data_IF_897510988799
#
_entry.id   IF_897510988799
#
_cell.length_a   1.000
_cell.length_b   1.000
_cell.length_c   1.000
_cell.angle_alpha   90.00
_cell.angle_beta   90.00
_cell.angle_gamma   90.00
#
_symmetry.space_group_name_H-M   'P 1'
#
loop_
_entity.id
_entity.type
_entity.pdbx_description
1 polymer ?
#
# COMPACT_ATOMS: atom_id res chain seq x y z
N UNK A 1 -17.57 -26.07 -7.14
CA UNK A 1 -16.69 -26.37 -5.66
C UNK A 1 -15.12 -25.82 -6.03
N UNK A 2 -14.69 -25.02 -4.96
CA UNK A 2 -13.55 -24.33 -5.35
C UNK A 2 -12.58 -25.06 -4.55
N UNK A 3 -12.92 -26.25 -3.81
CA UNK A 3 -11.60 -27.09 -3.23
C UNK A 3 -10.97 -26.43 -1.76
N UNK A 4 -11.21 -25.22 -2.01
CA UNK A 4 -10.90 -24.45 -0.61
C UNK A 4 -10.97 -24.95 0.45
N UNK A 5 -10.35 -25.46 1.40
CA UNK A 5 -10.43 -25.61 2.93
C UNK A 5 -11.17 -24.65 4.30
N UNK A 6 -10.33 -23.09 3.34
CA UNK A 6 -10.06 -21.85 4.13
C UNK A 6 -10.10 -21.29 3.42
N UNK A 7 -10.95 -19.81 3.16
CA UNK A 7 -11.46 -18.95 2.52
C UNK A 7 -11.44 -17.83 3.25
N UNK A 8 -11.51 -16.26 2.79
CA UNK A 8 -11.76 -15.39 3.18
C UNK A 8 -12.82 -14.65 2.34
N UNK A 9 -14.15 -14.07 2.55
CA UNK A 9 -14.83 -13.56 2.06
C UNK A 9 -14.99 -12.11 2.61
N UNK A 10 -15.02 -11.27 1.82
CA UNK A 10 -14.54 -9.42 2.04
C UNK A 10 -15.81 -8.40 0.73
N UNK A 11 -16.46 -7.83 1.42
CA UNK A 11 -16.83 -6.85 0.53
C UNK A 11 -16.21 -5.95 -0.52
N UNK A 12 -16.55 -6.12 -1.53
CA UNK A 12 -16.33 -5.45 -3.14
C UNK A 12 -15.51 -4.26 -2.72
N UNK A 13 -16.12 -3.40 -1.96
CA UNK A 13 -15.84 -1.97 -1.28
C UNK A 13 -15.96 -1.73 0.56
N UNK A 14 -14.46 -1.91 1.04
CA UNK A 14 -14.73 -1.83 2.59
C UNK A 14 -13.28 -1.29 2.39
N UNK A 15 -13.16 -0.81 4.50
CA UNK A 15 -11.82 -0.05 4.78
C UNK A 15 -11.54 -0.87 5.97
N UNK A 16 -10.46 -1.22 6.39
CA UNK A 16 -10.04 -1.63 7.92
C UNK A 16 -10.38 -2.98 8.13
N UNK A 17 -10.64 -3.77 7.04
CA UNK A 17 -11.08 -5.26 6.83
C UNK A 17 -13.01 -5.58 7.59
N UNK A 18 -13.18 -4.01 7.73
CA UNK A 18 -14.22 -4.15 8.18
C UNK A 18 -15.34 -5.22 7.20
N UNK A 19 -16.31 -5.88 7.82
CA UNK A 19 -17.17 -6.89 6.80
C UNK A 19 -16.10 -8.48 6.31
N UNK A 20 -15.06 -8.36 6.89
CA UNK A 20 -14.14 -9.93 6.09
C UNK A 20 -14.10 -10.76 7.24
N UNK A 21 -14.52 -11.93 6.70
CA UNK A 21 -14.80 -13.21 7.34
C UNK A 21 -14.01 -13.76 6.82
N UNK A 22 -13.60 -14.95 7.59
CA UNK A 22 -13.20 -16.08 7.69
C UNK A 22 -14.27 -17.34 7.35
N UNK A 23 -14.23 -17.77 6.22
CA UNK A 23 -14.99 -19.45 5.96
C UNK A 23 -13.72 -20.57 6.44
N UNK A 24 -14.83 -21.32 6.87
CA UNK A 24 -14.52 -22.90 6.74
C UNK A 24 -15.69 -23.94 7.10
N UNK A 25 -14.97 -25.03 6.68
CA UNK A 25 -16.19 -25.92 6.69
C UNK A 25 -17.25 -26.09 8.40
N UNK A 26 -16.67 -25.30 8.89
CA UNK A 26 -17.31 -25.16 10.53
C UNK A 26 -17.65 -23.74 10.94
N UNK A 27 -17.26 -22.96 10.09
CA UNK A 27 -17.69 -21.48 10.42
C UNK A 27 -18.17 -21.12 8.87
N UNK A 28 -19.88 -20.51 9.00
CA UNK A 28 -20.56 -19.58 8.38
C UNK A 28 -20.56 -18.80 8.64
N UNK A 29 -21.56 -17.96 7.96
CA UNK A 29 -21.89 -16.21 7.28
C UNK A 29 -23.39 -16.71 8.20
N UNK A 30 -23.56 -15.32 9.20
CA UNK A 30 -25.00 -15.06 9.72
C UNK A 30 -25.33 -14.77 8.41
N UNK A 31 -26.78 -14.99 8.63
CA UNK A 31 -28.23 -14.58 7.54
C UNK A 31 -27.95 -12.89 7.72
N UNK A 32 -27.44 -12.38 8.11
CA UNK A 32 -27.44 -10.60 7.87
C UNK A 32 -26.41 -10.44 7.00
N UNK A 33 -24.98 -11.12 7.35
CA UNK A 33 -23.83 -10.98 6.87
C UNK A 33 -23.83 -11.43 5.44
N UNK A 34 -24.44 -12.33 5.14
CA UNK A 34 -24.80 -12.65 3.66
C UNK A 34 -25.48 -11.95 3.06
N UNK A 35 -26.72 -11.13 3.73
CA UNK A 35 -27.77 -10.34 3.14
C UNK A 35 -26.87 -9.12 2.52
N UNK A 36 -25.80 -8.16 3.66
CA UNK A 36 -25.29 -7.36 3.25
C UNK A 36 -24.25 -7.78 1.85
N UNK A 37 -23.31 -8.62 1.99
CA UNK A 37 -22.58 -9.05 1.06
C UNK A 37 -23.61 -8.89 -0.28
N UNK A 38 -24.40 -9.75 -0.18
CA UNK A 38 -25.18 -9.50 -1.32
C UNK A 38 -25.69 -8.56 -2.15
N UNK A 39 -26.06 -7.41 -0.88
CA UNK A 39 -26.40 -5.80 -1.73
C UNK A 39 -25.38 -5.18 -1.65
N UNK A 40 -23.66 -5.54 -1.05
CA UNK A 40 -22.38 -4.54 -1.71
C UNK A 40 -21.72 -5.67 -2.71
N UNK A 41 -21.72 -6.50 -2.70
CA UNK A 41 -21.05 -7.59 -3.55
C UNK A 41 -19.64 -7.95 -2.49
N UNK A 42 -19.58 -8.94 -2.94
CA UNK A 42 -18.23 -10.06 -2.20
C UNK A 42 -17.48 -10.58 -2.92
N UNK A 43 -15.74 -10.46 -2.32
CA UNK A 43 -15.02 -11.15 -3.13
C UNK A 43 -14.67 -12.42 -2.42
N UNK A 44 -14.22 -13.31 -2.86
CA UNK A 44 -13.92 -14.69 -1.95
C UNK A 44 -12.21 -14.86 -2.49
N UNK A 45 -11.69 -15.00 -1.62
CA UNK A 45 -10.16 -15.23 -1.73
C UNK A 45 -9.69 -16.26 -1.00
N UNK A 46 -8.86 -17.29 -1.76
CA UNK A 46 -7.96 -18.60 -0.66
C UNK A 46 -7.64 -18.00 0.49
N UNK A 47 -7.44 -18.36 1.77
CA UNK A 47 -6.69 -18.17 2.76
C UNK A 47 -5.59 -18.39 2.95
N UNK A 48 -4.74 -17.56 3.14
CA UNK A 48 -3.37 -17.48 2.77
C UNK A 48 -2.75 -17.82 4.46
N UNK A 49 -2.32 -18.78 4.74
CA UNK A 49 -2.21 -19.47 5.96
C UNK A 49 -0.90 -18.93 6.60
N UNK A 50 0.15 -18.34 6.09
CA UNK A 50 1.70 -17.51 6.15
C UNK A 50 0.88 -16.23 6.79
N UNK A 51 -0.55 -15.76 6.56
CA UNK A 51 -0.77 -14.56 7.65
C UNK A 51 -0.75 -14.86 9.31
N UNK A 52 -1.12 -16.09 9.56
CA UNK A 52 -1.26 -16.04 10.86
C UNK A 52 0.43 -16.26 11.56
N UNK A 53 1.52 -16.63 10.35
CA UNK A 53 2.62 -17.07 11.28
C UNK A 53 4.02 -16.02 10.89
N UNK A 54 3.79 -16.03 9.95
CA UNK A 54 4.70 -14.68 9.24
C UNK A 54 4.36 -12.94 8.92
N UNK A 55 2.80 -12.85 9.20
CA UNK A 55 2.08 -11.81 9.43
C UNK A 55 2.56 -11.36 7.73
N UNK A 56 2.00 -10.09 7.48
CA UNK A 56 1.55 -9.32 6.43
C UNK A 56 2.61 -7.94 6.02
N UNK A 57 3.70 -8.12 5.44
CA UNK A 57 4.49 -7.03 4.95
C UNK A 57 3.75 -5.80 4.36
N UNK A 58 3.85 -4.36 4.70
CA UNK A 58 3.60 -3.51 3.88
C UNK A 58 4.98 -2.53 3.47
N UNK A 59 5.15 -2.74 1.98
CA UNK A 59 6.08 -1.96 1.35
C UNK A 59 5.29 -0.42 0.73
N UNK A 60 6.20 0.58 1.46
CA UNK A 60 6.49 1.75 1.72
C UNK A 60 6.66 2.31 0.51
N UNK A 61 6.37 2.78 -0.68
CA UNK A 61 6.94 3.61 -1.72
C UNK A 61 5.88 5.39 -1.84
N UNK A 62 7.50 5.95 -1.89
CA UNK A 62 7.17 6.90 -2.21
C UNK A 62 8.28 8.02 -3.33
N UNK A 63 7.22 8.58 -3.63
CA UNK A 63 7.91 9.77 -5.18
C UNK A 63 8.93 8.36 -5.93
N UNK A 64 8.26 7.09 -6.93
CA UNK A 64 8.59 6.65 -7.37
C UNK A 64 9.47 5.59 -6.73
N UNK A 65 10.29 5.44 -5.48
CA UNK A 65 11.13 4.61 -4.92
C UNK A 65 10.51 3.76 -4.09
N UNK A 66 11.43 2.52 -3.08
CA UNK A 66 11.18 2.26 -2.40
C UNK A 66 11.20 3.11 -1.17
N UNK A 67 10.81 3.31 -0.28
CA UNK A 67 11.37 4.22 0.95
C UNK A 67 11.03 2.86 1.92
N UNK A 68 10.56 2.04 2.71
CA UNK A 68 10.44 1.57 3.86
C UNK A 68 9.38 0.26 3.79
N UNK A 69 9.69 -0.41 4.90
CA UNK A 69 8.53 -1.75 5.09
C UNK A 69 8.17 -1.83 6.40
N UNK A 70 7.30 -2.43 6.86
CA UNK A 70 6.94 -2.45 8.30
C UNK A 70 6.43 -4.05 8.41
N UNK A 71 5.88 -4.90 8.87
CA UNK A 71 5.44 -5.84 8.98
C UNK A 71 4.40 -5.81 10.14
N UNK A 72 3.15 -6.54 9.80
CA UNK A 72 1.97 -6.75 10.79
C UNK A 72 1.74 -7.63 10.91
N UNK A 73 1.10 -7.96 12.20
CA UNK A 73 0.71 -9.62 12.70
C UNK A 73 -0.36 -9.60 13.47
N UNK A 74 -1.33 -10.39 13.16
CA UNK A 74 -2.77 -10.73 13.76
C UNK A 74 -2.65 -10.44 15.02
N UNK A 75 -3.40 -10.54 16.26
CA UNK A 75 -3.64 -10.71 17.64
C UNK A 75 -4.00 -12.06 17.57
N UNK A 76 -4.06 -13.05 18.62
CA UNK A 76 -3.84 -14.26 18.82
C UNK A 76 -5.18 -14.73 18.46
N UNK A 77 -5.26 -15.25 17.80
CA UNK A 77 -6.41 -16.28 17.35
C UNK A 77 -7.42 -15.36 16.19
N UNK A 78 -6.70 -14.30 15.52
CA UNK A 78 -7.48 -13.76 14.63
C UNK A 78 -6.51 -13.45 13.15
N UNK A 79 -6.76 -13.61 12.26
CA UNK A 79 -6.26 -13.39 10.89
C UNK A 79 -6.07 -11.94 10.40
N UNK A 80 -7.03 -10.99 11.20
CA UNK A 80 -7.01 -9.50 10.37
C UNK A 80 -5.52 -8.90 11.33
N UNK A 81 -5.12 -8.16 10.47
CA UNK A 81 -3.76 -7.75 10.69
C UNK A 81 -3.65 -5.96 11.32
N UNK A 82 -5.07 -5.32 11.39
CA UNK A 82 -5.10 -4.07 11.25
C UNK A 82 -5.28 -4.01 13.23
N UNK A 83 -5.00 -2.46 13.21
CA UNK A 83 -4.69 -2.30 14.76
C UNK A 83 -6.01 -2.64 15.18
N UNK A 84 -7.26 -2.19 14.73
CA UNK A 84 -8.98 -2.04 15.32
C UNK A 84 -8.87 -3.45 15.66
N UNK A 85 -8.65 -4.68 15.31
CA UNK A 85 -8.63 -5.65 15.73
C UNK A 85 -7.02 -6.29 16.79
N UNK A 86 -6.54 -5.64 17.18
CA UNK A 86 -5.41 -5.92 18.03
C UNK A 86 -4.08 -6.21 17.16
N UNK A 87 -4.29 -6.04 15.90
CA UNK A 87 -2.64 -6.31 15.08
C UNK A 87 -1.87 -4.83 15.64
N UNK A 88 -0.21 -5.47 15.50
CA UNK A 88 0.73 -5.35 16.11
C UNK A 88 1.52 -4.67 14.93
N UNK A 89 2.13 -3.72 14.69
CA UNK A 89 3.38 -3.67 13.31
C UNK A 89 4.59 -3.43 13.96
N UNK A 90 5.66 -3.66 13.13
CA UNK A 90 7.08 -3.14 13.71
C UNK A 90 7.98 -2.62 11.98
N UNK A 91 8.61 -1.53 11.93
CA UNK A 91 9.84 -1.76 11.23
C UNK A 91 10.66 -3.21 10.72
N UNK A 92 10.95 -3.07 9.79
CA UNK A 92 11.91 -4.18 9.26
C UNK A 92 12.39 -4.31 7.76
N UNK A 93 13.17 -4.68 7.60
CA UNK A 93 13.94 -4.59 6.66
C UNK A 93 13.59 -6.45 5.76
N UNK A 94 13.38 -5.77 4.44
CA UNK A 94 12.68 -6.95 3.22
C UNK A 94 13.56 -7.46 2.67
N UNK A 95 13.97 -8.54 1.79
CA UNK A 95 14.60 -9.11 1.00
C UNK A 95 14.39 -8.56 -1.01
N UNK A 96 15.77 -8.20 -1.09
CA UNK A 96 15.42 -7.77 -2.64
C UNK A 96 14.44 -8.12 -3.62
N UNK A 97 14.39 -9.60 -3.24
CA UNK A 97 13.15 -10.25 -4.00
C UNK A 97 11.78 -10.16 -3.52
N UNK A 98 11.02 -9.57 -2.38
CA UNK A 98 10.30 -9.13 -1.82
C UNK A 98 10.28 -7.43 -2.43
N UNK A 99 11.22 -6.49 -2.42
CA UNK A 99 11.04 -4.99 -2.93
C UNK A 99 10.54 -5.23 -4.38
N UNK A 100 11.52 -6.12 -4.98
CA UNK A 100 11.40 -5.93 -6.37
C UNK A 100 10.03 -6.45 -7.27
N UNK A 101 8.97 -7.23 -6.02
CA UNK A 101 7.70 -7.87 -6.12
C UNK A 101 6.81 -6.69 -6.23
N UNK A 102 6.97 -5.59 -5.39
CA UNK A 102 6.25 -4.76 -4.92
C UNK A 102 6.35 -3.84 -6.40
N UNK A 103 7.51 -3.12 -6.31
CA UNK A 103 7.96 -3.17 -8.00
C UNK A 103 7.20 -3.01 -9.01
N UNK A 104 7.34 -4.42 -9.37
CA UNK A 104 6.20 -4.90 -10.46
C UNK A 104 5.39 -5.05 -10.61
N UNK A 105 4.40 -5.19 -9.34
CA UNK A 105 3.13 -4.25 -8.76
C UNK A 105 2.78 -3.17 -8.83
N UNK A 106 3.45 -2.26 -8.88
CA UNK A 106 3.07 -0.95 -9.26
C UNK A 106 3.40 -0.64 -10.67
N UNK A 107 4.35 -1.26 -11.52
CA UNK A 107 4.78 -1.33 -13.09
C UNK A 107 3.31 -1.55 -13.42
N UNK A 108 2.86 -2.77 -12.97
CA UNK A 108 1.71 -3.57 -13.81
C UNK A 108 0.11 -2.33 -13.25
N UNK A 109 0.04 -1.73 -12.32
CA UNK A 109 -0.69 -0.75 -12.22
C UNK A 109 -1.15 0.37 -12.79
N UNK A 110 0.17 0.55 -13.97
CA UNK A 110 0.12 1.85 -14.74
C UNK A 110 -0.29 2.86 -14.48
N UNK A 111 -0.13 3.37 -13.28
CA UNK A 111 -0.89 4.50 -12.12
C UNK A 111 0.40 5.83 -12.47
N UNK A 112 0.19 7.09 -12.15
CA UNK A 112 1.00 8.15 -11.55
C UNK A 112 0.52 8.03 -10.48
N UNK A 113 1.78 7.99 -9.68
CA UNK A 113 1.30 8.39 -8.13
C UNK A 113 2.65 8.92 -7.39
N UNK A 114 2.39 9.81 -5.98
CA UNK A 114 3.39 10.13 -5.17
C UNK A 114 3.24 9.02 -4.19
N UNK A 115 2.61 8.37 -3.49
CA UNK A 115 2.89 7.50 -2.69
C UNK A 115 2.12 5.93 -3.33
N UNK A 116 2.69 4.68 -2.87
CA UNK A 116 1.99 3.42 -2.73
C UNK A 116 2.02 2.90 -1.57
N UNK A 117 1.60 1.70 -1.20
CA UNK A 117 1.37 1.06 -0.01
C UNK A 117 1.01 -0.48 -0.79
N UNK A 118 1.98 -1.20 -1.08
CA UNK A 118 1.65 -2.63 -1.16
C UNK A 118 2.16 -4.15 -0.36
N UNK A 119 1.07 -4.17 -0.20
CA UNK A 119 0.84 -5.24 1.03
C UNK A 119 0.94 -6.59 0.67
N UNK A 120 1.86 -7.57 1.15
CA UNK A 120 1.90 -8.62 0.59
C UNK A 120 2.72 -9.73 1.49
N UNK A 121 2.17 -10.79 1.35
CA UNK A 121 2.28 -12.55 2.20
C UNK A 121 3.36 -12.96 1.67
N UNK A 122 4.65 -13.27 2.28
CA UNK A 122 5.64 -14.06 1.44
C UNK A 122 5.41 -15.61 1.81
N UNK A 123 5.52 -16.31 1.04
CA UNK A 123 5.02 -17.74 0.91
C UNK A 123 6.06 -18.71 0.65
N UNK A 124 5.89 -20.17 0.55
CA UNK A 124 7.17 -20.77 0.06
C UNK A 124 7.28 -20.81 -1.32
N UNK A 125 6.23 -20.34 -1.91
CA UNK A 125 5.72 -20.03 -3.38
C UNK A 125 6.50 -18.44 -4.16
N UNK A 126 6.80 -18.08 -2.43
CA UNK A 126 7.38 -16.38 -3.43
C UNK A 126 6.37 -15.39 -2.76
N UNK A 127 6.31 -14.02 -2.94
CA UNK A 127 5.49 -13.10 -2.32
C UNK A 127 3.75 -13.39 -3.16
N UNK A 128 2.87 -13.20 -2.17
CA UNK A 128 1.55 -12.92 -2.97
C UNK A 128 0.90 -11.61 -2.17
N UNK A 129 0.41 -10.78 -3.68
CA UNK A 129 -0.12 -9.62 -3.14
C UNK A 129 -1.51 -9.97 -2.47
N UNK A 130 -1.51 -8.78 -1.29
CA UNK A 130 -2.97 -8.74 -0.46
C UNK A 130 -3.63 -7.87 -0.94
N UNK A 131 -2.74 -6.68 -1.06
CA UNK A 131 -3.64 -5.47 -1.40
C UNK A 131 -3.21 -3.98 -1.90
N UNK A 132 -3.24 -3.41 -2.69
CA UNK A 132 -2.74 -1.92 -3.31
C UNK A 132 -3.59 -0.83 -3.05
N UNK A 133 -2.60 -0.24 -2.75
CA UNK A 133 -3.43 1.56 -2.02
C UNK A 133 -2.43 2.51 -2.49
N UNK A 134 -3.38 2.94 -3.84
CA UNK A 134 -2.93 4.04 -3.97
C UNK A 134 -3.79 5.55 -3.57
N UNK A 135 -4.37 5.81 -2.56
CA UNK A 135 -5.95 6.38 -2.47
C UNK A 135 -5.66 6.18 -0.51
N UNK A 136 -5.26 7.20 0.25
CA UNK A 136 -5.04 7.17 1.54
C UNK A 136 -4.68 6.15 2.45
N UNK A 137 -3.38 5.28 2.32
CA UNK A 137 -2.61 4.56 2.91
C UNK A 137 -2.53 5.07 4.27
N UNK A 138 -2.49 4.07 5.32
CA UNK A 138 -1.40 4.56 6.34
C UNK A 138 -0.17 4.02 5.80
N UNK A 139 0.94 4.82 6.01
CA UNK A 139 1.96 5.59 5.29
C UNK A 139 2.99 4.64 5.98
N UNK A 140 2.81 4.46 7.65
CA UNK A 140 4.25 4.26 8.54
C UNK A 140 5.27 5.32 8.26
N UNK A 141 4.78 6.74 8.38
CA UNK A 141 6.04 7.44 7.90
C UNK A 141 6.91 7.34 8.96
N UNK A 142 8.61 7.27 8.75
CA UNK A 142 9.55 7.70 9.17
C UNK A 142 10.10 9.03 8.87
N UNK A 143 10.73 10.09 9.76
CA UNK A 143 10.91 11.33 9.61
C UNK A 143 11.83 11.34 8.32
N UNK A 144 12.47 10.33 7.58
CA UNK A 144 12.98 10.47 6.82
C UNK A 144 12.00 10.39 5.35
N UNK A 145 10.75 9.21 5.38
CA UNK A 145 9.78 9.00 4.44
C UNK A 145 8.74 10.60 4.50
N UNK A 146 8.33 10.87 5.51
CA UNK A 146 7.69 12.52 5.60
C UNK A 146 8.47 13.40 4.59
N UNK A 147 9.66 13.90 4.85
CA UNK A 147 10.57 14.96 4.10
C UNK A 147 10.09 14.08 2.86
N UNK A 148 10.75 13.40 2.30
CA UNK A 148 10.88 12.65 1.03
C UNK A 148 9.31 12.83 0.36
N UNK A 149 7.98 12.55 1.17
CA UNK A 149 6.71 12.87 0.73
C UNK A 149 6.12 14.35 0.66
N UNK A 150 6.99 15.37 1.44
CA UNK A 150 7.04 16.73 1.25
C UNK A 150 7.42 17.48 0.34
N UNK A 151 8.54 16.97 0.33
CA UNK A 151 9.69 17.76 -1.17
C UNK A 151 8.44 17.08 -2.14
N UNK A 152 8.55 15.64 -2.60
CA UNK A 152 7.56 15.02 -3.88
C UNK A 152 6.07 15.84 -4.15
N UNK A 153 5.40 16.36 -3.12
CA UNK A 153 4.16 17.16 -2.94
C UNK A 153 4.66 18.43 -3.54
N UNK A 154 5.62 19.21 -2.99
CA UNK A 154 5.75 20.59 -3.17
C UNK A 154 6.06 20.58 -5.13
N UNK A 155 7.08 19.31 -5.32
CA UNK A 155 7.90 19.55 -6.78
C UNK A 155 6.24 19.35 -7.68
N UNK A 156 5.35 18.54 -7.61
CA UNK A 156 4.01 18.87 -7.94
C UNK A 156 3.10 19.83 -7.97
N UNK A 157 3.34 20.68 -6.91
CA UNK A 157 2.46 22.08 -6.85
C UNK A 157 2.95 23.15 -7.09
N UNK A 158 4.08 23.06 -7.54
CA UNK A 158 5.26 24.76 -8.27
C UNK A 158 4.42 24.51 -9.62
N UNK A 159 3.56 26.19 -9.74
CA UNK A 159 3.66 26.70 -11.09
C UNK A 159 4.99 26.05 -11.94
N UNK A 160 4.68 25.65 -13.52
CA UNK A 160 5.40 25.20 -14.64
C UNK A 160 6.28 26.93 -14.68
N UNK A 161 6.10 28.10 -14.22
CA UNK A 161 6.51 29.55 -14.61
C UNK A 161 7.37 29.48 -14.20
N UNK A 162 7.86 29.04 -12.41
CA UNK A 162 9.16 29.52 -11.93
C UNK A 162 10.01 28.94 -12.25
N UNK A 163 10.37 28.19 -13.22
CA UNK A 163 11.61 27.30 -13.76
C UNK A 163 12.19 28.71 -15.03
N UNK A 164 11.34 29.78 -15.64
CA UNK A 164 11.93 30.56 -16.60
C UNK A 164 12.24 31.94 -16.31
N UNK A 165 12.62 32.09 -15.00
CA UNK A 165 12.74 33.68 -14.72
C UNK A 165 13.86 33.95 -14.35
N UNK A 166 15.06 33.80 -14.68
CA UNK A 166 16.73 35.03 -14.67
C UNK A 166 16.46 35.71 -15.99
N UNK A 167 16.22 36.97 -15.99
CA UNK A 167 16.24 37.44 -16.78
C UNK A 167 17.55 38.11 -17.50
N UNK A 168 17.69 38.17 -18.66
CA UNK A 168 19.31 38.41 -18.91
C UNK A 168 19.78 39.46 -18.64
N UNK A 169 21.08 39.05 -18.00
CA UNK A 169 21.79 40.28 -17.48
C UNK A 169 21.94 41.43 -18.80
N UNK A 170 21.46 42.27 -18.59
CA UNK A 170 22.10 43.71 -19.37
C UNK A 170 23.24 44.71 -18.93
N UNK A 171 24.23 44.24 -18.77
CA UNK A 171 25.12 45.04 -18.28
C UNK A 171 26.30 44.73 -19.58
N UNK A 172 25.91 45.31 -20.54
CA UNK A 172 27.01 46.04 -21.34
C UNK A 172 26.93 46.79 -22.20
N UNK A 173 27.64 47.79 -21.99
CA UNK A 173 28.11 48.97 -22.92
C UNK A 173 27.26 50.38 -23.18
N UNK A 174 28.18 51.36 -22.49
CA UNK A 174 27.79 52.36 -22.63
C UNK A 174 29.52 52.96 -22.61
N UNK A 175 29.62 52.72 -24.20
CA UNK A 175 30.71 53.29 -24.81
C UNK A 175 30.67 55.07 -25.00
N UNK A 176 31.42 55.72 -24.27
CA UNK A 176 31.85 57.35 -24.71
C UNK A 176 32.51 57.15 -26.04
N UNK A 177 32.00 58.21 -27.08
CA UNK A 177 32.72 58.43 -28.08
C UNK A 177 32.21 60.18 -28.00
N UNK A 178 33.38 60.79 -28.07
CA UNK A 178 33.43 62.35 -28.10
C UNK A 178 32.94 63.33 -28.78
#
# INVERSE_FOLDING_TARGET
>A
QWGLSRAVLKPRISATAYGTYLLSPDLGLSQSDWRHLNEVGGLVQAFVPEVETQGELSLVFIDGEFSHAVRKRPARGDFRVQSDFGGRWEAVTVAASVRDFGEAVLLAASRSWLYARVDVVETSGGPILMELELIEPQLFLTPSAAVRLADGLLSRTRPADAASGMPPDRSSGVGLEQ
#
